data_IF_598227466706
#
_entry.id   IF_598227466706
#
_cell.length_a   1.000
_cell.length_b   1.000
_cell.length_c   1.000
_cell.angle_alpha   90.00
_cell.angle_beta   90.00
_cell.angle_gamma   90.00
#
_symmetry.space_group_name_H-M   'P 1'
#
loop_
_entity.id
_entity.type
_entity.pdbx_description
1 polymer ?
#
# COMPACT_ATOMS: atom_id res chain seq x y z
N UNK A 1 -2.00 -14.18 8.30
CA UNK A 1 -1.03 -12.98 7.49
C UNK A 1 -1.54 -13.74 5.91
N UNK A 2 -2.09 -14.04 5.92
CA UNK A 2 -2.70 -14.33 4.69
C UNK A 2 -2.72 -13.34 3.44
N UNK A 3 -3.29 -12.75 4.18
CA UNK A 3 -4.02 -11.50 3.18
C UNK A 3 -2.90 -10.58 3.36
N UNK A 4 -2.24 -9.71 4.32
CA UNK A 4 -1.31 -9.07 3.78
C UNK A 4 0.11 -9.56 2.65
N UNK A 5 0.38 -10.69 2.52
CA UNK A 5 1.22 -11.78 1.81
C UNK A 5 0.44 -11.33 0.63
N UNK A 6 -0.87 -11.88 0.48
CA UNK A 6 -1.86 -11.56 -1.10
C UNK A 6 -1.93 -10.22 -1.70
N UNK A 7 -1.91 -9.65 -0.74
CA UNK A 7 -2.16 -7.64 -0.67
C UNK A 7 -0.75 -7.46 -1.67
N UNK A 8 0.46 -7.64 -0.58
CA UNK A 8 1.84 -7.03 -1.04
C UNK A 8 1.76 -7.69 -2.68
N UNK A 9 1.66 -9.10 -2.81
CA UNK A 9 2.03 -9.59 -3.97
C UNK A 9 1.48 -8.87 -5.27
N UNK A 10 0.05 -8.77 -5.06
CA UNK A 10 -0.81 -7.79 -5.99
C UNK A 10 -0.33 -6.07 -6.48
N UNK A 11 0.22 -5.92 -4.81
CA UNK A 11 0.38 -4.11 -5.19
C UNK A 11 2.10 -4.31 -6.04
N UNK A 12 2.82 -5.04 -5.53
CA UNK A 12 4.25 -4.88 -6.23
C UNK A 12 4.16 -5.12 -7.88
N UNK A 13 3.08 -6.23 -7.73
CA UNK A 13 3.09 -6.15 -9.13
C UNK A 13 2.70 -4.85 -10.01
N UNK A 14 2.34 -4.19 -9.71
CA UNK A 14 2.00 -2.71 -10.22
C UNK A 14 3.43 -1.65 -10.47
N UNK A 15 3.23 -1.08 -11.56
CA UNK A 15 4.77 -0.88 -12.12
C UNK A 15 4.93 0.72 -11.11
N UNK A 16 6.54 0.72 -10.66
CA UNK A 16 6.74 1.72 -9.59
C UNK A 16 7.15 1.36 -8.57
N UNK A 17 6.00 0.86 -8.32
CA UNK A 17 5.73 0.12 -6.75
C UNK A 17 6.68 -1.11 -6.13
N UNK A 18 7.78 -0.89 -5.33
CA UNK A 18 8.26 -1.94 -4.28
C UNK A 18 8.47 -1.90 -3.37
N UNK A 19 8.62 -2.95 -2.15
CA UNK A 19 8.57 -3.30 -1.05
C UNK A 19 9.95 -2.94 -0.66
N UNK A 20 9.54 -2.00 0.76
CA UNK A 20 11.39 -1.58 0.84
C UNK A 20 11.72 -2.31 2.40
N UNK A 21 11.29 -2.97 2.72
CA UNK A 21 12.08 -4.37 3.56
C UNK A 21 11.29 -5.85 3.45
N UNK A 22 12.40 -6.57 2.84
CA UNK A 22 11.86 -8.07 2.47
C UNK A 22 12.08 -9.17 3.67
N UNK A 23 12.29 -8.50 4.72
CA UNK A 23 11.95 -9.66 6.06
C UNK A 23 10.51 -10.00 6.12
N UNK A 24 10.23 -11.18 7.39
CA UNK A 24 8.72 -11.97 7.52
C UNK A 24 8.38 -10.22 8.16
N UNK A 25 7.25 -9.77 7.54
CA UNK A 25 6.42 -8.88 8.42
C UNK A 25 5.02 -9.16 8.98
N UNK A 26 4.67 -8.92 9.70
CA UNK A 26 3.30 -9.11 10.32
C UNK A 26 1.55 -8.95 9.31
N UNK A 27 1.16 -8.15 10.13
CA UNK A 27 -0.15 -7.74 8.95
C UNK A 27 0.22 -6.81 8.02
N UNK A 28 1.31 -6.48 8.66
CA UNK A 28 1.78 -5.15 7.89
C UNK A 28 3.03 -5.05 6.87
N UNK A 29 3.44 -4.22 5.98
CA UNK A 29 4.39 -3.94 5.11
C UNK A 29 4.50 -2.75 4.65
N UNK A 30 5.57 -2.10 4.59
CA UNK A 30 6.13 -0.85 3.56
C UNK A 30 6.36 -0.92 2.44
N UNK A 31 5.87 0.19 1.63
CA UNK A 31 5.72 -0.20 0.07
C UNK A 31 6.77 1.84 -0.26
N UNK A 32 7.66 1.27 -1.48
CA UNK A 32 7.86 2.72 -1.85
C UNK A 32 7.17 2.72 -3.15
N UNK A 33 6.56 4.08 -3.02
CA UNK A 33 5.94 4.28 -4.68
C UNK A 33 6.21 5.26 -5.71
N UNK A 34 6.05 5.25 -6.70
CA UNK A 34 6.39 6.20 -7.87
C UNK A 34 5.55 7.64 -7.46
N UNK A 35 5.21 8.47 -6.52
CA UNK A 35 4.44 9.39 -6.32
C UNK A 35 4.44 9.83 -4.92
N UNK A 36 4.61 10.43 -4.38
CA UNK A 36 4.53 10.83 -2.64
C UNK A 36 3.18 10.38 -2.38
N UNK A 37 3.18 9.57 -1.03
CA UNK A 37 2.34 8.89 -0.37
C UNK A 37 0.94 9.32 0.19
N UNK A 38 1.02 10.83 0.59
CA UNK A 38 -0.15 11.76 0.54
C UNK A 38 -0.83 11.72 -0.24
N UNK A 39 -0.44 12.21 -1.42
CA UNK A 39 -1.18 12.31 -2.89
C UNK A 39 -1.54 11.02 -3.25
N UNK A 40 -1.17 9.58 -3.12
CA UNK A 40 -1.73 8.44 -3.18
C UNK A 40 -3.03 8.06 -2.14
N UNK A 41 -2.43 8.38 -0.76
CA UNK A 41 -3.70 8.74 0.69
C UNK A 41 -5.05 10.12 -0.29
N UNK A 42 -4.66 10.66 -0.64
CA UNK A 42 -6.53 11.65 -0.86
C UNK A 42 -6.83 11.25 -2.05
N UNK A 43 -6.18 10.56 -3.25
CA UNK A 43 -6.79 9.70 -4.00
C UNK A 43 -7.50 8.46 -3.93
N UNK A 44 -6.95 7.66 -2.65
CA UNK A 44 -7.53 6.74 -2.42
C UNK A 44 -9.06 7.18 -1.22
N UNK A 45 -8.61 7.71 -0.64
CA UNK A 45 -10.18 8.48 0.01
C UNK A 45 -11.12 8.63 -0.77
N UNK A 46 -10.77 9.26 -2.15
CA UNK A 46 -11.58 9.71 -2.70
C UNK A 46 -12.69 8.59 -3.65
N UNK A 47 -11.75 7.38 -3.72
CA UNK A 47 -12.40 5.51 -3.57
C UNK A 47 -12.91 5.40 -2.59
N UNK A 48 -13.12 5.95 -1.37
CA UNK A 48 -13.68 5.36 0.10
C UNK A 48 -12.63 4.27 0.28
N UNK A 49 -11.15 4.10 0.00
CA UNK A 49 -10.42 3.38 1.11
C UNK A 49 -9.66 4.52 1.54
N UNK A 50 -9.18 3.28 2.70
CA UNK A 50 -8.10 3.59 4.16
C UNK A 50 -6.58 3.00 2.87
N UNK A 51 -6.15 4.02 2.48
CA UNK A 51 -4.76 3.60 1.57
C UNK A 51 -3.88 2.56 3.06
N UNK A 52 -3.29 3.60 4.26
CA UNK A 52 -2.40 3.50 4.95
C UNK A 52 -1.84 4.37 5.56
N UNK A 53 -0.52 4.27 6.01
CA UNK A 53 0.23 5.50 6.48
C UNK A 53 1.54 6.38 5.79
N UNK A 54 1.74 7.69 5.26
CA UNK A 54 2.27 7.77 4.83
C UNK A 54 3.84 8.18 6.07
N UNK A 55 5.20 7.68 5.66
CA UNK A 55 5.96 7.10 6.12
C UNK A 55 7.17 8.53 7.00
N UNK A 56 6.96 9.50 5.79
CA UNK A 56 7.54 10.83 5.41
C UNK A 56 7.47 11.85 6.70
N UNK A 57 6.25 11.75 7.33
CA UNK A 57 5.99 12.76 8.24
C UNK A 57 6.91 12.20 9.46
N UNK A 58 7.03 10.67 9.91
CA UNK A 58 7.93 10.31 10.80
C UNK A 58 9.32 10.02 10.27
N UNK A 59 9.42 9.55 9.36
CA UNK A 59 10.66 9.00 8.85
C UNK A 59 11.06 9.90 7.57
N UNK A 60 11.76 10.64 7.42
CA UNK A 60 11.63 11.74 6.32
C UNK A 60 12.91 10.80 4.67
N UNK A 61 13.90 9.78 5.67
CA UNK A 61 14.44 9.44 4.79
C UNK A 61 13.99 7.95 4.26
N UNK A 62 12.69 8.03 4.37
CA UNK A 62 11.86 6.86 3.51
C UNK A 62 11.27 7.71 2.27
N UNK A 63 10.97 8.76 2.49
CA UNK A 63 10.88 9.12 0.90
C UNK A 63 9.07 9.22 0.87
N UNK A 64 8.94 8.88 -0.19
CA UNK A 64 7.63 8.35 -0.62
C UNK A 64 7.27 7.06 -0.17
N UNK A 65 7.01 6.97 1.10
CA UNK A 65 6.60 5.18 1.67
C UNK A 65 5.20 5.33 2.82
N UNK A 66 4.34 4.48 1.71
CA UNK A 66 3.52 3.89 2.32
C UNK A 66 3.35 2.31 3.49
N UNK A 67 2.63 2.56 4.68
CA UNK A 67 3.04 1.47 5.86
C UNK A 67 1.51 0.86 5.23
N UNK A 68 1.43 -0.20 4.95
CA UNK A 68 0.17 -1.10 4.58
C UNK A 68 -0.20 -1.78 5.32
N UNK A 69 -1.47 -2.41 6.01
CA UNK A 69 -2.12 -3.16 6.84
C UNK A 69 -2.95 -3.91 6.23
N UNK A 70 -2.74 -5.53 6.30
CA UNK A 70 -4.02 -6.56 5.95
C UNK A 70 -4.48 -7.18 7.29
N UNK A 71 -5.60 -7.19 7.65
CA UNK A 71 -5.23 -8.48 8.60
C UNK A 71 -6.80 -9.84 8.30
N UNK A 72 -7.14 -10.04 8.88
CA UNK A 72 -7.87 -11.19 8.64
C UNK A 72 -9.42 -11.21 8.07
N UNK A 73 -10.11 -10.19 8.24
CA UNK A 73 -11.44 -9.72 7.89
C UNK A 73 -11.43 -8.96 6.66
N UNK A 74 -10.64 -9.22 5.87
CA UNK A 74 -10.33 -8.64 4.74
C UNK A 74 -10.56 -9.79 3.34
N UNK A 75 -11.32 -9.73 2.16
CA UNK A 75 -11.56 -10.45 1.52
C UNK A 75 -10.70 -10.15 0.36
N UNK A 76 -10.80 -11.40 -1.04
CA UNK A 76 -9.95 -11.16 -2.00
C UNK A 76 -10.65 -10.40 -2.56
N UNK A 77 -12.32 -9.82 -2.54
CA UNK A 77 -12.20 -8.83 -3.06
C UNK A 77 -12.36 -7.01 -3.11
N UNK A 78 -11.87 -7.40 -1.67
CA UNK A 78 -11.36 -5.91 -0.79
C UNK A 78 -9.96 -5.81 -1.82
N UNK A 79 -8.69 -6.91 -1.31
CA UNK A 79 -7.61 -6.84 -2.00
C UNK A 79 -7.48 -6.39 -3.34
N UNK A 80 -8.26 -6.88 -3.91
CA UNK A 80 -8.25 -6.55 -5.90
C UNK A 80 -9.24 -5.41 -5.50
N UNK A 81 -10.29 -4.81 -5.33
CA UNK A 81 -10.72 -3.12 -5.29
C UNK A 81 -9.70 -2.26 -4.29
N UNK A 82 -8.58 -2.57 -3.36
CA UNK A 82 -7.40 -2.09 -3.12
C UNK A 82 -6.16 -1.67 -4.10
N UNK A 83 -5.87 -3.02 -4.75
CA UNK A 83 -5.20 -3.11 -5.73
C UNK A 83 -5.59 -2.38 -6.92
N UNK A 84 -6.49 -2.46 -7.29
CA UNK A 84 -6.48 -1.51 -8.98
C UNK A 84 -7.22 0.17 -8.83
N UNK A 85 -7.18 0.04 -7.06
CA UNK A 85 -7.82 1.94 -6.99
C UNK A 85 -5.78 2.23 -6.26
N UNK A 86 -5.44 1.84 -6.26
CA UNK A 86 -3.85 2.04 -6.22
C UNK A 86 -3.34 2.18 -7.55
N UNK A 87 -3.73 1.13 -8.26
CA UNK A 87 -3.17 1.52 -9.45
C UNK A 87 -3.36 2.59 -10.64
N UNK A 88 -4.82 2.89 -10.39
CA UNK A 88 -5.73 4.20 -10.68
C UNK A 88 -4.79 5.27 -10.11
N UNK A 89 -4.83 5.51 -9.08
CA UNK A 89 -4.00 6.52 -7.80
C UNK A 89 -2.56 6.99 -8.53
N UNK A 90 -1.92 5.68 -9.16
CA UNK A 90 -0.50 5.96 -9.48
C UNK A 90 -0.16 6.76 -10.92
N UNK A 91 -1.64 7.03 -11.25
CA UNK A 91 -1.22 7.67 -13.21
C UNK A 91 -1.64 8.97 -12.95
#
# INVERSE_FOLDING_TARGET
>A
MHNARALRARLTALPGVRVLFERAGFHEFALALPLPAGTVIERLAEARILAGVALDEDYSELGDALLVCATETKTEGDLDRYAKALGGALR
#
